data_IF_146672304069
#
_entry.id   IF_146672304069
#
_cell.length_a   1.000
_cell.length_b   1.000
_cell.length_c   1.000
_cell.angle_alpha   90.00
_cell.angle_beta   90.00
_cell.angle_gamma   90.00
#
_symmetry.space_group_name_H-M   'P 1'
#
loop_
_entity.id
_entity.type
_entity.pdbx_description
1 polymer ?
#
# COMPACT_ATOMS: atom_id res chain seq x y z
N UNK A 1 -35.18 2.27 1.81
CA UNK A 1 -34.20 2.52 1.44
C UNK A 1 -33.31 1.26 0.66
N UNK A 2 -33.22 1.17 -0.65
CA UNK A 2 -33.07 -0.04 -1.45
C UNK A 2 -31.57 -0.29 -1.12
N UNK A 3 -31.41 -1.56 -0.81
CA UNK A 3 -30.11 -2.49 -1.66
C UNK A 3 -29.66 -2.25 -2.65
N UNK A 4 -30.32 -1.79 -3.74
CA UNK A 4 -29.59 -2.08 -5.21
C UNK A 4 -28.74 -0.72 -5.58
N UNK A 5 -28.50 0.35 -5.25
CA UNK A 5 -27.36 0.94 -5.17
C UNK A 5 -25.96 -0.21 -4.52
N UNK A 6 -25.99 -1.15 -4.17
CA UNK A 6 -24.99 -1.65 -3.33
C UNK A 6 -24.71 -2.54 -4.62
N UNK A 7 -25.70 -3.10 -5.68
CA UNK A 7 -24.94 -4.06 -6.48
C UNK A 7 -24.30 -3.56 -7.39
N UNK A 8 -24.12 -2.55 -7.89
CA UNK A 8 -23.36 -2.42 -9.39
C UNK A 8 -21.54 -2.49 -8.90
N UNK A 9 -21.39 -1.66 -7.50
CA UNK A 9 -20.23 -1.68 -7.05
C UNK A 9 -19.45 -2.86 -6.41
N UNK A 10 -20.62 -4.00 -5.90
CA UNK A 10 -20.55 -5.49 -5.71
C UNK A 10 -20.00 -5.96 -7.15
N UNK A 11 -20.74 -5.89 -7.67
CA UNK A 11 -20.73 -6.48 -9.39
C UNK A 11 -19.19 -6.53 -9.37
N UNK A 12 -18.91 -5.26 -9.89
CA UNK A 12 -17.71 -4.50 -10.50
C UNK A 12 -16.27 -5.39 -9.08
N UNK A 13 -16.41 -5.16 -8.11
CA UNK A 13 -15.32 -6.25 -7.09
C UNK A 13 -15.52 -7.39 -7.44
N UNK A 14 -16.36 -8.03 -8.04
CA UNK A 14 -16.60 -9.66 -7.76
C UNK A 14 -15.88 -9.68 -9.13
N UNK A 15 -15.59 -8.98 -10.57
CA UNK A 15 -15.14 -9.28 -11.16
C UNK A 15 -13.71 -8.82 -11.58
N UNK A 16 -13.35 -7.61 -10.72
CA UNK A 16 -12.02 -7.56 -10.40
C UNK A 16 -11.20 -8.70 -9.31
N UNK A 17 -11.87 -9.77 -8.30
CA UNK A 17 -11.40 -10.65 -7.59
C UNK A 17 -11.39 -11.28 -8.50
N UNK A 18 -12.46 -11.98 -9.40
CA UNK A 18 -11.82 -12.85 -10.81
C UNK A 18 -11.05 -12.61 -11.32
N UNK A 19 -10.74 -11.49 -11.87
CA UNK A 19 -9.75 -10.88 -12.65
C UNK A 19 -8.44 -11.78 -11.96
N UNK A 20 -8.28 -10.84 -10.60
CA UNK A 20 -7.20 -11.44 -9.91
C UNK A 20 -6.89 -13.21 -9.67
N UNK A 21 -8.05 -13.54 -9.23
CA UNK A 21 -7.70 -14.79 -9.49
C UNK A 21 -7.12 -15.92 -11.09
N UNK A 22 -7.98 -15.36 -11.90
CA UNK A 22 -7.68 -15.79 -13.09
C UNK A 22 -5.79 -15.85 -13.44
N UNK A 23 -5.55 -14.31 -13.13
CA UNK A 23 -4.39 -13.77 -12.99
C UNK A 23 -2.91 -14.51 -12.51
N UNK A 24 -3.62 -14.81 -11.01
CA UNK A 24 -2.79 -15.81 -10.34
C UNK A 24 -2.80 -17.31 -10.84
N UNK A 25 -3.61 -17.58 -11.14
CA UNK A 25 -3.79 -19.24 -11.54
C UNK A 25 -2.74 -19.39 -13.39
N UNK A 26 -3.49 -18.46 -13.70
CA UNK A 26 -2.79 -18.47 -15.27
C UNK A 26 -1.39 -18.64 -15.44
N UNK A 27 -0.69 -18.02 -14.63
CA UNK A 27 0.45 -17.19 -14.68
C UNK A 27 1.44 -18.00 -13.81
N UNK A 28 0.71 -18.67 -13.24
CA UNK A 28 1.53 -19.57 -11.46
C UNK A 28 1.99 -18.47 -10.66
N UNK A 29 1.14 -17.31 -10.57
CA UNK A 29 2.02 -16.40 -9.53
C UNK A 29 1.33 -16.37 -8.44
N UNK A 30 2.42 -16.18 -6.82
CA UNK A 30 1.77 -16.06 -5.87
C UNK A 30 1.31 -15.17 -5.34
N UNK A 31 0.29 -14.92 -4.66
CA UNK A 31 -0.46 -13.76 -4.03
C UNK A 31 0.26 -13.53 -2.96
N UNK A 32 0.45 -12.63 -2.73
CA UNK A 32 1.35 -11.54 -1.41
C UNK A 32 0.21 -10.74 -0.44
N UNK A 33 0.91 -10.28 0.62
CA UNK A 33 0.27 -9.22 1.26
C UNK A 33 1.67 -7.97 1.02
N UNK A 34 1.48 -6.73 0.68
CA UNK A 34 2.51 -6.18 0.55
C UNK A 34 2.20 -4.40 1.59
N UNK A 35 3.09 -4.29 2.08
CA UNK A 35 2.76 -2.66 2.43
C UNK A 35 4.22 -1.94 1.97
N UNK A 36 3.86 -0.59 1.69
CA UNK A 36 5.19 0.29 1.10
C UNK A 36 5.01 1.22 1.60
N UNK A 37 5.47 1.69 2.20
CA UNK A 37 5.89 3.35 2.99
C UNK A 37 7.32 4.38 2.55
N UNK A 38 7.18 5.57 2.59
CA UNK A 38 8.30 6.21 2.48
C UNK A 38 8.23 6.95 4.10
N UNK A 39 9.95 6.86 4.70
CA UNK A 39 9.94 7.62 6.33
C UNK A 39 10.57 8.72 5.40
N UNK A 40 10.01 9.60 6.13
CA UNK A 40 11.23 10.74 5.58
C UNK A 40 10.90 11.38 6.75
N UNK A 41 12.27 12.09 7.32
CA UNK A 41 12.82 13.01 8.61
C UNK A 41 13.56 13.97 8.41
N UNK A 42 13.53 14.96 9.26
CA UNK A 42 14.47 16.11 9.20
C UNK A 42 14.52 17.10 11.07
N UNK A 43 15.81 17.62 11.15
CA UNK A 43 15.62 18.38 12.48
C UNK A 43 15.14 19.53 12.13
N UNK A 44 14.96 20.16 11.12
CA UNK A 44 14.70 21.55 10.48
C UNK A 44 13.41 21.06 10.06
N UNK A 45 11.98 22.08 10.81
CA UNK A 45 10.87 22.32 10.31
C UNK A 45 10.27 22.78 9.30
N UNK A 46 11.15 23.96 8.34
CA UNK A 46 11.18 24.15 7.16
C UNK A 46 11.87 23.23 6.13
N UNK A 47 12.51 22.36 6.28
CA UNK A 47 13.13 21.18 5.04
C UNK A 47 12.21 20.00 5.25
N UNK A 48 11.47 19.94 6.84
CA UNK A 48 10.76 18.94 6.56
C UNK A 48 9.15 18.80 6.03
N UNK A 49 8.57 20.74 5.81
CA UNK A 49 7.31 21.07 5.35
C UNK A 49 8.17 20.57 3.62
N UNK A 50 8.99 21.12 3.03
CA UNK A 50 10.04 20.88 1.81
C UNK A 50 9.70 19.55 1.65
N UNK A 51 9.89 18.31 2.22
CA UNK A 51 10.23 17.11 2.43
C UNK A 51 8.81 16.42 1.94
N UNK A 52 7.86 17.00 2.85
CA UNK A 52 6.77 16.30 2.90
C UNK A 52 5.64 16.50 1.37
N UNK A 53 6.24 17.70 0.68
CA UNK A 53 5.88 18.17 -0.37
C UNK A 53 6.25 17.22 -1.93
N UNK A 54 7.59 17.10 -1.54
CA UNK A 54 8.02 16.34 -2.24
C UNK A 54 7.64 14.90 -2.75
N UNK A 55 7.55 14.21 -1.68
CA UNK A 55 7.32 12.82 -1.53
C UNK A 55 6.00 12.91 -1.80
N UNK A 56 5.02 14.28 -1.41
CA UNK A 56 3.70 13.89 -1.88
C UNK A 56 3.39 13.98 -3.74
N UNK A 57 4.50 14.70 -3.82
CA UNK A 57 4.32 15.14 -5.63
C UNK A 57 4.81 13.93 -6.56
N UNK A 58 6.41 13.22 -5.93
CA UNK A 58 6.34 11.49 -6.30
C UNK A 58 5.70 10.52 -6.26
N UNK A 59 4.88 10.72 -5.07
CA UNK A 59 4.29 9.74 -5.15
C UNK A 59 2.78 10.09 -6.11
N UNK A 60 1.95 11.21 -6.35
CA UNK A 60 0.97 11.81 -7.18
C UNK A 60 1.67 11.17 -8.71
N UNK A 61 2.98 11.48 -9.18
CA UNK A 61 3.52 11.22 -10.41
C UNK A 61 3.49 9.70 -10.36
N UNK A 62 3.36 8.55 -9.36
CA UNK A 62 3.05 7.30 -9.74
C UNK A 62 1.61 6.91 -9.65
N UNK A 63 0.54 7.90 -10.12
CA UNK A 63 -0.75 7.95 -9.97
C UNK A 63 -1.15 7.20 -8.47
N UNK A 64 -0.06 7.63 -7.32
CA UNK A 64 -0.57 6.36 -6.29
C UNK A 64 -1.50 7.77 -5.34
N UNK A 65 -2.00 6.99 -4.50
CA UNK A 65 -2.92 8.07 -3.79
C UNK A 65 -2.11 7.85 -2.15
N UNK A 66 -1.83 8.67 -1.79
CA UNK A 66 -0.88 8.87 -0.38
C UNK A 66 -1.56 9.06 0.71
N UNK A 67 -1.47 8.08 1.31
CA UNK A 67 -2.24 8.18 3.28
C UNK A 67 -0.67 8.26 3.79
N UNK A 68 -1.69 9.72 4.49
CA UNK A 68 -0.63 9.91 5.67
C UNK A 68 -0.67 9.71 6.69
N UNK A 69 -0.03 9.23 7.46
CA UNK A 69 -0.09 7.89 8.74
C UNK A 69 0.38 8.77 9.74
N UNK A 70 -0.42 9.08 10.75
CA UNK A 70 -0.39 10.05 11.73
C UNK A 70 -0.26 9.48 12.81
N UNK A 71 -1.37 8.38 13.45
CA UNK A 71 -1.84 7.84 14.01
C UNK A 71 -0.77 6.55 14.53
N UNK A 72 -0.51 5.42 13.68
CA UNK A 72 -0.22 4.29 13.12
C UNK A 72 1.19 4.53 13.12
N UNK A 73 2.09 5.66 12.67
CA UNK A 73 3.22 5.75 12.19
C UNK A 73 4.19 4.99 13.50
N UNK A 74 4.22 5.22 14.58
CA UNK A 74 4.71 4.49 15.60
C UNK A 74 5.19 3.20 15.31
N UNK A 75 3.93 1.97 14.68
CA UNK A 75 3.24 1.00 14.96
C UNK A 75 4.13 0.14 13.46
N UNK A 76 3.82 1.24 12.37
CA UNK A 76 4.52 0.44 11.35
C UNK A 76 6.20 1.05 11.24
N UNK A 77 6.29 2.08 11.69
CA UNK A 77 8.12 1.96 11.81
C UNK A 77 8.60 0.40 12.58
N UNK A 78 8.01 0.31 14.00
CA UNK A 78 8.66 -0.94 14.73
C UNK A 78 8.13 -2.16 13.54
N UNK A 79 6.83 -2.01 13.50
CA UNK A 79 6.94 -3.38 12.79
C UNK A 79 7.52 -3.56 11.19
N UNK A 80 8.44 -3.07 10.34
CA UNK A 80 9.37 -2.61 10.00
C UNK A 80 10.85 -3.48 10.10
N UNK A 81 10.69 -3.80 11.58
CA UNK A 81 11.82 -4.53 12.15
C UNK A 81 11.76 -6.02 12.52
N UNK A 82 12.93 -7.06 12.14
CA UNK A 82 13.00 -7.89 11.96
C UNK A 82 12.83 -8.78 13.22
N UNK A 83 11.40 -9.59 13.07
CA UNK A 83 10.68 -10.03 14.74
C UNK A 83 9.51 -9.81 14.96
N UNK A 84 9.10 -8.22 14.27
CA UNK A 84 8.05 -7.82 15.39
C UNK A 84 6.91 -7.76 14.18
N UNK A 85 7.01 -8.55 13.10
CA UNK A 85 6.05 -8.22 11.92
C UNK A 85 4.26 -8.65 12.59
N UNK A 86 4.54 -9.27 13.19
CA UNK A 86 3.39 -9.89 14.04
C UNK A 86 2.42 -8.49 14.80
N UNK A 87 2.84 -7.33 14.84
CA UNK A 87 2.35 -6.04 15.47
C UNK A 87 2.01 -5.40 14.06
N UNK A 88 2.21 -5.82 12.91
CA UNK A 88 1.88 -4.69 11.77
C UNK A 88 0.31 -4.81 10.99
N UNK A 89 -0.25 -3.61 11.23
CA UNK A 89 -1.97 -3.91 11.24
C UNK A 89 -2.63 -4.01 9.91
N UNK A 90 -3.14 -5.11 9.92
CA UNK A 90 -3.32 -5.82 8.88
C UNK A 90 -4.54 -5.30 7.98
N UNK A 91 -5.04 -3.95 8.09
CA UNK A 91 -5.56 -2.73 6.84
C UNK A 91 -5.04 -2.11 6.25
N UNK A 92 -3.25 -1.94 6.64
CA UNK A 92 -2.56 -1.41 6.10
C UNK A 92 -1.80 -1.94 4.86
N UNK A 93 -1.99 -3.08 4.83
CA UNK A 93 -1.62 -3.88 3.34
C UNK A 93 -2.37 -4.66 2.71
N UNK A 94 -2.00 -4.79 1.00
CA UNK A 94 -2.76 -4.80 -0.08
C UNK A 94 -2.60 -5.95 -0.53
N UNK A 95 -3.61 -6.77 -1.61
CA UNK A 95 -3.01 -7.97 -2.33
C UNK A 95 -1.84 -7.41 -3.61
N UNK A 96 -0.82 -8.46 -3.61
CA UNK A 96 -0.09 -8.35 -4.93
C UNK A 96 0.11 -9.36 -5.56
N UNK A 97 1.34 -9.10 -6.31
CA UNK A 97 2.06 -10.59 -6.68
C UNK A 97 3.63 -9.83 -6.58
N UNK A 98 4.65 -11.07 -6.40
CA UNK A 98 6.12 -10.69 -5.80
C UNK A 98 6.53 -10.01 -6.66
N UNK A 99 6.29 -10.04 -8.12
CA UNK A 99 6.69 -9.25 -9.36
C UNK A 99 6.91 -7.93 -9.54
N UNK A 100 5.73 -7.05 -9.38
CA UNK A 100 4.83 -5.64 -9.25
C UNK A 100 5.63 -5.17 -7.37
N UNK A 101 5.57 -6.47 -6.86
CA UNK A 101 6.14 -5.84 -5.24
C UNK A 101 7.40 -5.70 -5.03
N UNK A 102 8.21 -6.27 -5.92
CA UNK A 102 9.96 -6.37 -5.71
C UNK A 102 10.21 -5.23 -6.75
N UNK A 103 9.57 -4.31 -7.61
CA UNK A 103 9.66 -3.51 -7.86
C UNK A 103 9.78 -2.15 -7.04
N UNK A 104 9.01 -2.31 -5.90
CA UNK A 104 9.15 -1.18 -5.06
C UNK A 104 10.52 -1.25 -3.82
N UNK A 105 11.47 -2.29 -4.14
CA UNK A 105 12.37 -3.18 -3.26
C UNK A 105 13.56 -2.36 -3.73
N UNK A 106 13.55 -0.82 -3.15
CA UNK A 106 15.21 -0.18 -3.39
C UNK A 106 16.06 -1.37 -3.49
N UNK A 107 17.47 -2.09 -4.32
CA UNK A 107 18.17 -2.26 -3.74
C UNK A 107 19.67 -1.27 -3.61
N UNK A 108 19.28 -0.85 -2.61
CA UNK A 108 21.02 0.44 -2.32
C UNK A 108 21.92 -0.87 -1.05
#
# INVERSE_FOLDING_TARGET
HSLARYSRSNQINEEWIQEYLNIAHSQGLTSIRAHFNVLAWSSDKEELRQIKNDVGSALALMECHPRHNTIDAATLYWAGIPGNAADFPAEESFYTFIEPALCFFTAE
#
